data_IF_857279031455
#
_entry.id   IF_857279031455
#
_cell.length_a   1.000
_cell.length_b   1.000
_cell.length_c   1.000
_cell.angle_alpha   90.00
_cell.angle_beta   90.00
_cell.angle_gamma   90.00
#
_symmetry.space_group_name_H-M   'P 1'
#
loop_
_entity.id
_entity.type
_entity.pdbx_description
1 polymer ?
#
# COMPACT_ATOMS: atom_id res chain seq x y z
N UNK A 1 5.67 3.33 -12.05
CA UNK A 1 4.57 4.10 -10.86
C UNK A 1 4.13 2.60 -9.70
N UNK A 2 4.27 2.84 -8.20
CA UNK A 2 3.71 1.56 -7.41
C UNK A 2 2.49 2.01 -7.34
N UNK A 3 2.20 0.91 -7.03
CA UNK A 3 0.36 1.21 -6.67
C UNK A 3 -0.01 0.51 -5.45
N UNK A 4 -1.06 1.18 -4.61
CA UNK A 4 -0.74 0.68 -3.40
C UNK A 4 -2.59 0.53 -3.39
N UNK A 5 -3.30 -0.80 -3.62
CA UNK A 5 -4.78 -1.34 -3.02
C UNK A 5 -5.11 -1.53 -1.39
N UNK A 6 -5.87 -0.39 -1.13
CA UNK A 6 -6.55 -0.59 0.13
C UNK A 6 -7.92 -1.15 -0.08
N UNK A 7 -8.21 -2.69 1.23
CA UNK A 7 -9.39 -2.89 1.05
C UNK A 7 -9.99 -2.96 1.95
N UNK A 8 -11.06 -2.63 2.56
CA UNK A 8 -11.67 -2.37 4.23
C UNK A 8 -13.32 -2.87 4.15
N UNK A 9 -13.15 -3.40 5.76
CA UNK A 9 -14.50 -3.41 5.93
C UNK A 9 -15.34 -2.19 6.57
N UNK A 10 -16.03 -1.41 5.77
CA UNK A 10 -16.62 0.15 6.07
C UNK A 10 -17.12 0.18 7.59
N UNK A 11 -17.44 -1.33 8.21
CA UNK A 11 -18.63 -1.26 9.32
C UNK A 11 -17.44 -1.63 10.59
N UNK A 12 -15.59 -0.91 10.29
CA UNK A 12 -14.89 -1.64 11.11
C UNK A 12 -14.02 -0.24 11.26
N UNK A 13 -13.61 -0.16 9.79
CA UNK A 13 -12.61 1.19 9.18
C UNK A 13 -13.41 2.45 8.56
N UNK A 14 -13.98 2.95 9.48
CA UNK A 14 -14.47 4.47 9.09
C UNK A 14 -13.69 5.23 8.10
N UNK A 15 -14.80 6.18 7.60
CA UNK A 15 -13.43 7.30 6.17
C UNK A 15 -12.94 7.79 7.60
N UNK A 16 -12.54 8.32 8.56
CA UNK A 16 -11.62 8.95 9.22
C UNK A 16 -10.18 8.36 8.87
N UNK A 17 -10.50 6.82 9.29
CA UNK A 17 -9.49 5.76 9.58
C UNK A 17 -8.69 5.83 8.03
N UNK A 18 -9.97 5.78 7.36
CA UNK A 18 -9.27 5.26 5.66
C UNK A 18 -8.47 6.83 5.26
N UNK A 19 -9.22 7.70 5.73
CA UNK A 19 -8.66 9.12 5.04
C UNK A 19 -7.43 9.12 5.56
N UNK A 20 -7.08 9.19 6.79
CA UNK A 20 -5.24 9.02 7.55
C UNK A 20 -4.93 8.07 7.07
N UNK A 21 -4.90 7.15 6.80
CA UNK A 21 -4.53 5.84 5.95
C UNK A 21 -3.80 6.13 4.79
N UNK A 22 -4.82 7.11 3.91
CA UNK A 22 -4.81 7.57 2.83
C UNK A 22 -3.78 8.92 2.28
N UNK A 23 -4.00 9.46 3.26
CA UNK A 23 -2.64 10.49 3.50
C UNK A 23 -1.45 10.26 3.63
N UNK A 24 -1.40 9.48 4.75
CA UNK A 24 -0.18 8.89 5.34
C UNK A 24 1.02 8.08 4.39
N UNK A 25 -0.01 7.56 3.67
CA UNK A 25 0.82 6.22 3.03
C UNK A 25 1.99 6.23 1.83
N UNK A 26 1.15 7.51 0.89
CA UNK A 26 1.43 7.93 -0.53
C UNK A 26 3.71 8.52 0.32
N UNK A 27 3.72 9.20 1.37
CA UNK A 27 5.23 9.72 1.58
C UNK A 27 5.83 8.57 2.43
N UNK A 28 5.22 7.46 2.67
CA UNK A 28 6.41 6.71 2.82
C UNK A 28 6.34 5.31 2.18
N UNK A 29 5.69 5.15 1.43
CA UNK A 29 5.42 4.32 -0.16
C UNK A 29 6.91 4.66 -1.07
N UNK A 30 6.74 6.05 -1.03
CA UNK A 30 7.79 6.78 -2.07
C UNK A 30 9.06 6.67 -1.40
N UNK A 31 9.19 7.16 -0.19
CA UNK A 31 10.58 6.99 0.60
C UNK A 31 11.14 5.39 0.35
N UNK A 32 10.19 4.69 1.44
CA UNK A 32 10.98 3.04 1.23
C UNK A 32 10.88 2.47 -0.46
N UNK A 33 10.45 2.62 -1.01
CA UNK A 33 10.43 2.12 -2.95
C UNK A 33 11.20 3.02 -3.86
N UNK A 34 11.85 3.96 -3.46
CA UNK A 34 12.59 4.64 -4.08
C UNK A 34 13.89 4.06 -4.16
N UNK A 35 14.84 3.85 -5.22
CA UNK A 35 15.71 3.25 -5.42
C UNK A 35 17.11 4.29 -5.83
N UNK A 36 18.27 3.70 -6.10
CA UNK A 36 19.67 4.47 -6.81
C UNK A 36 18.82 4.96 -8.04
N UNK A 37 18.56 4.05 -8.59
CA UNK A 37 17.88 4.32 -9.95
C UNK A 37 16.99 5.17 -10.34
N UNK A 38 16.49 5.72 -9.28
CA UNK A 38 15.20 6.58 -9.48
C UNK A 38 14.01 7.11 -8.08
N UNK A 39 14.58 8.10 -7.62
CA UNK A 39 13.47 8.89 -6.27
C UNK A 39 11.95 8.72 -6.90
N UNK A 40 11.36 8.18 -6.42
CA UNK A 40 9.73 8.53 -6.10
C UNK A 40 9.32 9.63 -5.70
N UNK A 41 8.69 10.36 -5.88
CA UNK A 41 7.85 11.53 -4.96
C UNK A 41 5.97 10.91 -4.87
N UNK A 42 5.91 11.23 -3.64
CA UNK A 42 4.75 11.21 -2.93
C UNK A 42 3.21 10.60 -3.90
N UNK A 43 3.27 12.00 -5.16
CA UNK A 43 2.30 12.42 -5.71
C UNK A 43 2.27 11.13 -7.11
N UNK A 44 3.56 10.01 -7.25
CA UNK A 44 4.02 8.99 -8.06
C UNK A 44 3.02 7.60 -7.28
N UNK A 45 2.62 7.98 -6.30
CA UNK A 45 1.99 6.56 -5.80
C UNK A 45 0.62 6.31 -6.01
N UNK A 46 0.12 5.57 -6.42
CA UNK A 46 -1.63 5.61 -6.64
C UNK A 46 -1.75 4.64 -5.81
N UNK A 47 -3.21 5.03 -4.83
CA UNK A 47 -3.77 4.59 -4.28
C UNK A 47 -5.21 4.42 -5.19
N UNK A 48 -5.66 2.80 -4.86
CA UNK A 48 -7.23 2.20 -5.24
C UNK A 48 -7.57 2.14 -3.70
N UNK A 49 -9.11 2.11 -3.79
CA UNK A 49 -9.85 1.83 -2.85
C UNK A 49 -10.90 1.03 -3.03
N UNK A 50 -11.39 -0.31 -1.97
CA UNK A 50 -12.04 -1.10 -2.28
C UNK A 50 -13.02 -1.60 -0.75
N UNK A 51 -13.98 -1.64 -1.10
CA UNK A 51 -14.94 -1.95 0.02
C UNK A 51 -15.00 -3.60 -0.41
N UNK A 52 -15.26 -4.00 1.51
CA UNK A 52 -15.36 -5.70 1.56
C UNK A 52 -17.00 -5.60 1.19
N UNK A 53 -17.54 -7.28 0.15
CA UNK A 53 -18.38 -7.31 0.04
C UNK A 53 -19.17 -8.40 1.26
N UNK A 54 -20.99 -7.91 1.51
CA UNK A 54 -21.28 -8.51 2.17
C UNK A 54 -20.94 -9.99 2.06
N UNK A 55 -20.67 -10.29 0.71
CA UNK A 55 -20.18 -11.87 0.63
C UNK A 55 -18.95 -12.54 0.89
N UNK A 56 -18.14 -11.91 0.99
CA UNK A 56 -16.75 -12.00 1.06
C UNK A 56 -16.60 -12.77 2.74
N UNK A 57 -15.53 -13.97 2.46
CA UNK A 57 -15.40 -14.88 3.67
C UNK A 57 -14.18 -15.00 4.15
N UNK A 58 -13.56 -15.27 5.04
CA UNK A 58 -12.35 -15.13 5.90
C UNK A 58 -11.24 -14.21 5.18
N UNK A 59 -11.85 -12.59 4.94
CA UNK A 59 -11.11 -11.33 4.97
C UNK A 59 -11.14 -10.60 6.20
N UNK A 60 -9.81 -9.97 5.97
CA UNK A 60 -9.19 -9.10 7.06
C UNK A 60 -10.15 -7.85 7.28
N UNK A 61 -10.17 -7.19 7.95
CA UNK A 61 -11.02 -5.64 8.31
C UNK A 61 -10.04 -4.75 7.33
N UNK A 62 -8.83 -5.19 7.52
CA UNK A 62 -7.75 -3.94 6.53
C UNK A 62 -6.85 -4.74 5.58
N UNK A 63 -6.82 -4.46 4.30
CA UNK A 63 -5.82 -5.22 3.09
C UNK A 63 -5.22 -4.14 2.67
N UNK A 64 -4.25 -4.03 2.86
CA UNK A 64 -3.30 -3.56 2.09
C UNK A 64 -2.11 -4.06 1.51
N UNK A 65 -2.09 -3.71 -0.12
CA UNK A 65 -1.27 -4.47 -0.95
C UNK A 65 -0.35 -3.39 -1.92
N UNK A 66 0.66 -3.63 -1.68
CA UNK A 66 1.81 -2.31 -2.67
C UNK A 66 2.38 -3.74 -3.68
N UNK A 67 1.97 -2.78 -4.79
CA UNK A 67 2.54 -3.34 -6.24
C UNK A 67 3.72 -2.35 -6.75
N UNK A 68 4.92 -2.85 -6.60
CA UNK A 68 6.15 -2.24 -7.03
C UNK A 68 7.41 -2.88 -7.85
N UNK A 69 8.05 -2.17 -8.65
CA UNK A 69 9.07 -2.99 -9.95
C UNK A 69 9.63 -4.00 -8.89
N UNK A 70 10.33 -4.94 -9.35
CA UNK A 70 11.38 -5.83 -9.07
C UNK A 70 12.78 -5.49 -8.53
N UNK A 71 13.14 -4.14 -8.77
CA UNK A 71 14.67 -3.70 -8.65
C UNK A 71 15.41 -4.50 -7.34
N UNK A 72 16.53 -5.16 -7.48
CA UNK A 72 17.18 -5.68 -6.36
C UNK A 72 17.27 -4.88 -5.21
N UNK A 73 17.41 -3.79 -4.85
CA UNK A 73 17.23 -3.14 -3.94
C UNK A 73 16.50 -3.36 -3.20
N UNK A 74 14.99 -3.06 -3.52
CA UNK A 74 13.42 -3.18 -3.46
C UNK A 74 14.10 -4.74 -2.66
N UNK A 75 14.17 -5.97 -3.52
CA UNK A 75 14.06 -7.21 -2.82
C UNK A 75 15.10 -7.18 -1.73
N UNK A 76 16.72 -6.85 -2.01
CA UNK A 76 17.49 -6.91 -0.82
C UNK A 76 16.84 -6.19 0.65
N UNK A 77 15.82 -5.25 0.39
CA UNK A 77 15.51 -4.47 1.84
C UNK A 77 13.85 -4.76 2.25
N UNK A 78 13.17 -6.24 1.23
CA UNK A 78 11.82 -5.85 0.88
C UNK A 78 11.19 -6.64 2.61
N UNK A 79 11.58 -6.96 3.30
CA UNK A 79 11.36 -7.17 4.95
C UNK A 79 11.27 -5.76 5.39
N UNK A 80 11.99 -4.97 5.25
CA UNK A 80 12.67 -3.50 6.16
C UNK A 80 11.50 -2.56 5.13
N UNK A 81 11.14 -3.19 3.82
CA UNK A 81 10.24 -2.16 3.55
C UNK A 81 8.10 -2.47 3.90
N UNK A 82 8.47 -3.74 4.19
CA UNK A 82 7.31 -4.30 4.93
C UNK A 82 6.82 -3.94 5.73
N UNK A 83 8.10 -3.51 6.97
CA UNK A 83 7.98 -3.31 8.21
C UNK A 83 7.63 -2.07 8.46
N UNK A 84 8.29 -1.05 7.77
CA UNK A 84 7.77 0.46 7.92
C UNK A 84 6.80 0.88 7.70
N UNK A 85 6.04 0.13 6.54
CA UNK A 85 5.06 0.88 6.10
C UNK A 85 4.12 0.01 7.06
N UNK A 86 3.78 -1.12 7.46
CA UNK A 86 2.91 -1.52 8.16
C UNK A 86 2.94 -0.97 9.94
N UNK A 87 4.52 -0.19 10.29
CA UNK A 87 4.34 0.68 11.67
C UNK A 87 3.81 2.07 11.19
N UNK A 88 3.42 2.59 10.15
CA UNK A 88 3.10 4.27 9.90
C UNK A 88 1.37 3.03 9.74
N UNK A 89 0.68 2.13 8.87
CA UNK A 89 -0.35 1.48 9.25
C UNK A 89 -0.92 1.69 10.28
N UNK A 90 -0.43 0.36 11.41
CA UNK A 90 -0.42 0.69 12.76
C UNK A 90 -0.72 2.19 13.47
N UNK A 91 -0.24 2.97 13.01
CA UNK A 91 -0.68 4.35 13.98
C UNK A 91 -1.73 4.76 13.84
N UNK A 92 -2.34 4.51 12.60
CA UNK A 92 -3.70 5.01 12.70
C UNK A 92 -5.40 3.78 12.64
N UNK A 93 -4.81 2.48 13.13
CA UNK A 93 -5.56 1.49 13.48
C UNK A 93 -6.00 1.56 14.61
N UNK A 94 -7.30 1.60 15.18
CA UNK A 94 -7.69 0.89 16.33
C UNK A 94 -7.33 -0.52 16.97
N UNK A 95 -7.16 -0.62 18.42
CA UNK A 95 -6.79 -2.11 18.56
C UNK A 95 -7.99 -3.13 18.22
N UNK A 96 -7.34 -4.38 18.58
CA UNK A 96 -8.41 -5.62 18.21
C UNK A 96 -8.45 -5.48 16.41
N UNK A 97 -8.26 -4.65 15.59
CA UNK A 97 -8.30 -4.86 14.29
C UNK A 97 -7.66 -5.99 13.62
N UNK A 98 -8.22 -6.49 12.40
CA UNK A 98 -7.52 -7.53 11.86
C UNK A 98 -6.97 -6.89 10.91
N UNK A 99 -5.67 -7.18 10.56
CA UNK A 99 -5.07 -6.29 8.84
C UNK A 99 -3.88 -7.40 8.19
N UNK A 100 -3.88 -7.19 7.29
CA UNK A 100 -2.17 -6.72 6.59
C UNK A 100 -1.65 -5.81 5.53
N UNK A 101 -0.37 -6.19 5.41
CA UNK A 101 0.27 -4.85 4.46
C UNK A 101 1.06 -6.35 3.62
N UNK A 102 0.63 -6.71 2.02
CA UNK A 102 1.50 -7.19 1.91
C UNK A 102 2.37 -6.40 0.29
N UNK A 103 3.82 -6.50 0.10
CA UNK A 103 4.35 -6.00 -0.94
C UNK A 103 4.73 -6.89 -1.98
N UNK A 104 4.22 -6.64 -3.31
CA UNK A 104 4.21 -7.32 -4.33
C UNK A 104 5.08 -7.29 -5.55
N UNK A 105 6.43 -7.66 -5.41
CA UNK A 105 7.29 -6.98 -6.30
C UNK A 105 7.56 -7.76 -7.93
N UNK A 106 6.71 -6.90 -9.28
CA UNK A 106 6.59 -7.68 -9.84
C UNK A 106 7.67 -7.28 -11.29
N UNK A 107 7.82 -7.60 -11.85
CA UNK A 107 9.15 -7.62 -13.31
C UNK A 107 8.94 -6.41 -14.22
N UNK A 108 7.79 -5.86 -14.06
CA UNK A 108 7.06 -5.17 -15.03
C UNK A 108 5.79 -4.98 -14.89
N UNK A 109 5.67 -3.62 -15.24
CA UNK A 109 3.87 -3.24 -15.32
C UNK A 109 3.95 -2.46 -16.61
N UNK A 110 2.68 -3.08 -17.79
CA UNK A 110 2.80 -2.13 -18.78
C UNK A 110 1.70 -0.94 -18.94
N UNK A 111 1.50 -0.10 -19.37
CA UNK A 111 0.47 0.74 -19.15
C UNK A 111 1.38 2.21 -18.85
N UNK A 112 0.46 3.27 -19.78
CA UNK A 112 1.21 4.85 -19.90
C UNK A 112 -0.30 5.46 -19.76
N UNK A 113 -0.15 6.54 -19.01
CA UNK A 113 -1.01 7.78 -19.03
C UNK A 113 -1.04 8.91 -20.14
N UNK A 114 0.39 8.16 -21.23
CA UNK A 114 1.11 9.13 -21.50
C UNK A 114 1.17 8.30 -22.91
N UNK A 115 0.68 7.49 -23.54
CA UNK A 115 0.52 7.14 -25.35
C UNK A 115 0.68 8.42 -26.07
N UNK A 116 1.36 8.33 -26.87
CA UNK A 116 1.07 9.83 -27.93
C UNK A 116 0.17 9.14 -28.82
#
# INVERSE_FOLDING_TARGET
>A
MPLVEIRRNSAVIDDQILLNIIESLPPIAADVLSTKGGKLDPEEIMIEVDEASPFDRHVKDLNIRIRGHNFQERLENHDAIRRRISEEVLRHLPDGISWYVWLDLVPISYGSDTEP
#
